data_IF_928811477298
#
_entry.id   IF_928811477298
#
_cell.length_a   1.000
_cell.length_b   1.000
_cell.length_c   1.000
_cell.angle_alpha   90.00
_cell.angle_beta   90.00
_cell.angle_gamma   90.00
#
_symmetry.space_group_name_H-M   'P 1'
#
loop_
_entity.id
_entity.type
_entity.pdbx_description
1 polymer ?
#
# COMPACT_ATOMS: atom_id res chain seq x y z
N UNK A 1 -12.28 -19.61 39.37
CA UNK A 1 -12.76 -21.34 40.12
C UNK A 1 -13.89 -21.65 39.23
N UNK A 2 -13.52 -23.22 39.65
CA UNK A 2 -12.57 -24.34 39.93
C UNK A 2 -12.17 -25.26 39.49
N UNK A 3 -11.15 -25.84 39.35
CA UNK A 3 -10.07 -26.92 39.51
C UNK A 3 -10.46 -27.72 38.65
N UNK A 4 -9.22 -28.00 37.74
CA UNK A 4 -8.76 -28.80 37.35
C UNK A 4 -8.78 -30.33 38.28
N UNK A 5 -9.63 -31.51 37.68
CA UNK A 5 -9.43 -32.80 38.03
C UNK A 5 -8.74 -33.88 37.14
N UNK A 6 -7.89 -34.48 38.00
CA UNK A 6 -6.98 -35.75 37.27
C UNK A 6 -7.24 -37.00 37.52
N UNK A 7 -6.81 -37.98 36.24
CA UNK A 7 -7.07 -39.49 36.24
C UNK A 7 -6.21 -39.79 35.04
N UNK A 8 -5.63 -40.92 35.38
CA UNK A 8 -4.85 -42.09 35.78
C UNK A 8 -3.73 -42.39 36.11
N UNK A 9 -3.38 -43.83 36.79
CA UNK A 9 -3.29 -45.18 36.26
C UNK A 9 -2.53 -46.12 37.58
N UNK A 10 -3.76 -47.03 37.80
CA UNK A 10 -3.37 -48.45 38.60
C UNK A 10 -1.77 -48.43 39.03
N UNK A 11 -2.46 -48.94 40.60
CA UNK A 11 -1.39 -49.64 41.32
C UNK A 11 -1.31 -51.11 40.93
N UNK A 12 0.24 -51.73 40.94
CA UNK A 12 0.33 -52.90 40.51
C UNK A 12 1.73 -53.28 41.48
N UNK A 13 1.10 -53.89 42.44
CA UNK A 13 1.40 -55.05 42.93
C UNK A 13 2.76 -55.00 44.31
N UNK A 14 2.71 -54.99 45.56
CA UNK A 14 3.79 -55.53 46.89
C UNK A 14 3.89 -56.84 46.70
N UNK A 15 5.41 -57.16 46.53
CA UNK A 15 5.45 -57.89 47.90
C UNK A 15 6.83 -57.55 48.23
N UNK A 16 7.74 -57.31 49.27
CA UNK A 16 8.40 -57.60 50.15
C UNK A 16 9.85 -58.43 50.22
N UNK A 17 10.41 -57.26 50.73
CA UNK A 17 11.99 -57.81 51.80
C UNK A 17 11.98 -59.23 50.84
N UNK A 18 13.54 -59.15 50.07
CA UNK A 18 14.40 -60.16 50.14
C UNK A 18 15.72 -59.80 48.82
N UNK A 19 16.53 -59.26 49.49
CA UNK A 19 17.63 -58.70 47.86
C UNK A 19 18.40 -57.45 47.67
N UNK A 20 18.86 -56.66 49.25
CA UNK A 20 19.65 -55.25 49.46
C UNK A 20 21.20 -55.96 49.17
N UNK A 21 21.34 -57.68 49.47
CA UNK A 21 22.65 -57.89 49.01
C UNK A 21 23.94 -58.14 47.52
N UNK A 22 22.41 -58.12 46.85
CA UNK A 22 22.87 -58.11 45.09
C UNK A 22 22.88 -57.33 44.35
N UNK A 23 22.41 -56.10 44.58
CA UNK A 23 22.49 -54.67 43.87
C UNK A 23 23.45 -53.90 43.83
N UNK A 24 24.58 -54.30 45.05
CA UNK A 24 25.20 -52.94 45.11
C UNK A 24 26.74 -53.51 44.70
N UNK A 25 26.79 -54.68 43.92
CA UNK A 25 27.79 -55.58 43.78
C UNK A 25 27.99 -55.24 41.79
N UNK A 26 26.61 -55.15 41.33
CA UNK A 26 26.08 -54.77 39.40
C UNK A 26 26.71 -53.75 39.07
N UNK A 27 26.44 -52.48 40.36
CA UNK A 27 26.39 -51.02 39.90
C UNK A 27 28.04 -50.48 39.99
N UNK A 28 29.25 -51.33 40.63
CA UNK A 28 30.42 -51.17 39.83
C UNK A 28 31.35 -51.69 38.89
N UNK A 29 30.42 -52.55 38.23
CA UNK A 29 30.93 -52.61 36.77
C UNK A 29 31.04 -51.67 35.70
N UNK A 30 29.83 -51.00 35.77
CA UNK A 30 29.49 -50.20 34.80
C UNK A 30 29.88 -49.32 34.52
N UNK A 31 31.17 -48.47 35.88
CA UNK A 31 31.77 -47.67 35.93
C UNK A 31 32.93 -47.39 34.77
N UNK A 32 33.25 -48.60 34.31
CA UNK A 32 34.43 -48.30 34.04
C UNK A 32 34.30 -48.37 32.38
N UNK A 33 33.63 -48.03 31.14
CA UNK A 33 33.93 -48.24 30.02
C UNK A 33 33.00 -46.31 29.81
N UNK A 34 33.81 -45.41 30.31
CA UNK A 34 33.80 -44.21 30.17
C UNK A 34 34.83 -44.29 29.15
N UNK A 35 34.65 -44.59 27.23
CA UNK A 35 35.75 -43.56 26.60
C UNK A 35 35.63 -42.30 27.07
N UNK A 36 36.82 -41.62 26.98
CA UNK A 36 37.13 -39.91 26.72
C UNK A 36 37.06 -39.94 25.63
N UNK A 37 35.87 -39.19 24.79
CA UNK A 37 35.62 -38.46 23.97
C UNK A 37 36.37 -37.64 23.10
N UNK A 38 37.58 -37.42 22.34
CA UNK A 38 38.32 -37.05 22.39
C UNK A 38 37.92 -35.06 21.78
N UNK A 39 38.21 -34.69 22.80
CA UNK A 39 37.60 -33.03 22.20
C UNK A 39 38.17 -32.63 20.77
N UNK A 40 37.28 -32.44 19.49
CA UNK A 40 37.63 -31.65 18.50
C UNK A 40 38.92 -30.76 18.77
N UNK A 41 39.92 -30.46 18.22
CA UNK A 41 40.60 -29.21 18.32
C UNK A 41 40.35 -27.57 18.18
N UNK A 42 40.55 -26.58 19.16
CA UNK A 42 39.56 -25.72 19.26
C UNK A 42 39.94 -24.72 17.38
N UNK A 43 38.84 -24.56 16.94
CA UNK A 43 38.66 -23.97 15.75
C UNK A 43 39.57 -22.71 15.94
N UNK A 44 40.78 -22.90 15.57
CA UNK A 44 41.19 -21.19 15.47
C UNK A 44 40.53 -20.44 14.44
N UNK A 45 39.73 -19.81 15.14
CA UNK A 45 38.75 -18.61 14.45
C UNK A 45 40.02 -17.39 14.16
N UNK A 46 41.05 -17.51 12.92
CA UNK A 46 41.52 -16.24 12.47
C UNK A 46 40.84 -15.18 12.66
N UNK A 47 41.33 -14.39 13.84
CA UNK A 47 40.57 -12.80 13.88
C UNK A 47 41.22 -12.13 13.00
N UNK A 48 40.54 -11.82 12.25
CA UNK A 48 40.72 -10.90 11.20
C UNK A 48 41.14 -9.22 11.96
N UNK A 49 42.53 -9.25 12.13
CA UNK A 49 42.65 -7.55 12.58
C UNK A 49 42.17 -6.48 12.04
N UNK A 50 41.23 -6.21 11.79
CA UNK A 50 40.27 -4.85 11.72
C UNK A 50 40.98 -3.90 12.54
N UNK A 51 41.33 -3.13 11.69
CA UNK A 51 42.22 -2.07 12.15
C UNK A 51 41.04 -0.63 12.11
N UNK A 52 39.95 -0.81 11.15
CA UNK A 52 39.27 0.26 11.58
C UNK A 52 37.90 -0.83 10.88
N UNK A 53 36.46 -0.36 11.32
CA UNK A 53 35.20 -0.72 11.40
C UNK A 53 34.30 0.37 10.85
N UNK A 54 33.67 0.66 9.78
CA UNK A 54 32.94 1.95 9.85
C UNK A 54 31.45 1.49 9.10
N UNK A 55 30.40 1.48 10.18
CA UNK A 55 29.01 1.33 9.29
C UNK A 55 28.42 2.66 8.80
N UNK A 56 28.02 2.22 7.14
CA UNK A 56 27.90 3.29 6.70
C UNK A 56 26.22 2.96 6.62
N UNK A 57 25.70 3.85 5.86
CA UNK A 57 23.99 3.44 5.26
C UNK A 57 24.22 4.32 3.85
N UNK A 58 23.94 3.48 3.05
CA UNK A 58 22.96 4.08 2.06
C UNK A 58 21.69 4.44 1.79
N UNK A 59 21.61 5.46 1.27
CA UNK A 59 20.70 6.43 0.94
C UNK A 59 20.13 6.98 -0.36
N UNK A 60 18.79 7.02 -0.88
CA UNK A 60 18.90 7.40 -2.37
C UNK A 60 18.78 8.92 -2.48
N UNK A 61 19.72 9.29 -3.29
CA UNK A 61 19.87 10.02 -4.16
C UNK A 61 18.87 11.04 -4.53
N UNK A 62 18.36 12.20 -3.56
CA UNK A 62 16.93 13.28 -3.87
C UNK A 62 16.06 12.52 -3.12
N UNK A 63 16.28 11.25 -2.28
CA UNK A 63 15.40 11.08 -0.77
C UNK A 63 14.26 10.45 -1.61
N UNK A 64 13.26 10.45 -0.36
CA UNK A 64 12.08 9.80 -0.96
C UNK A 64 11.05 10.74 -1.83
N UNK A 65 9.92 10.44 -2.39
CA UNK A 65 9.21 11.36 -2.84
C UNK A 65 7.52 10.78 -2.32
N UNK A 66 7.05 11.81 -1.57
CA UNK A 66 5.28 10.64 -1.74
C UNK A 66 4.73 11.37 -2.55
N UNK A 67 4.21 10.42 -3.50
CA UNK A 67 3.01 11.10 -4.73
C UNK A 67 1.64 10.69 -3.93
N UNK A 68 1.25 12.23 -4.11
CA UNK A 68 -0.49 11.94 -3.67
C UNK A 68 -1.26 12.70 -5.38
N UNK A 69 -2.37 12.92 -4.77
CA UNK A 69 -3.32 13.19 -5.58
C UNK A 69 -3.58 14.46 -5.67
N UNK A 70 -3.87 15.30 -6.71
CA UNK A 70 -3.91 17.26 -7.05
C UNK A 70 -5.65 17.02 -6.44
N UNK A 71 -6.34 16.56 -6.43
CA UNK A 71 -8.04 16.23 -6.11
C UNK A 71 -8.35 15.07 -5.23
N UNK A 72 -8.89 15.76 -4.70
CA UNK A 72 -9.75 14.72 -4.02
C UNK A 72 -11.10 13.80 -4.96
N UNK A 73 -11.11 12.33 -4.89
CA UNK A 73 -11.79 11.57 -5.63
C UNK A 73 -11.48 10.11 -5.48
N UNK A 74 -12.30 9.58 -6.27
CA UNK A 74 -12.47 7.71 -6.20
C UNK A 74 -11.28 7.09 -7.12
N UNK A 75 -10.63 6.56 -6.90
CA UNK A 75 -9.41 5.38 -7.47
C UNK A 75 -9.69 4.52 -8.70
N UNK A 76 -9.69 4.57 -9.74
CA UNK A 76 -10.53 4.01 -10.73
C UNK A 76 -9.82 3.00 -10.99
N UNK A 77 -8.42 2.55 -11.40
CA UNK A 77 -7.45 1.86 -11.78
C UNK A 77 -6.08 2.23 -11.09
N UNK A 78 -5.28 1.04 -10.91
CA UNK A 78 -3.45 1.14 -10.44
C UNK A 78 -3.39 0.78 -12.29
N UNK A 79 -2.16 1.33 -12.79
CA UNK A 79 -1.72 1.10 -13.87
C UNK A 79 -0.03 0.07 -13.76
N UNK A 80 0.87 0.36 -12.10
CA UNK A 80 1.60 -0.03 -12.10
C UNK A 80 2.21 -1.03 -10.75
N UNK A 81 3.04 -1.65 -11.12
CA UNK A 81 3.10 -2.81 -9.38
C UNK A 81 3.84 -2.07 -8.35
N UNK A 82 4.09 -2.43 -7.32
CA UNK A 82 5.35 -2.33 -6.27
C UNK A 82 6.49 -3.00 -6.75
N UNK A 83 7.44 -1.91 -6.79
CA UNK A 83 8.78 -2.66 -7.25
C UNK A 83 9.11 -2.22 -8.93
N UNK A 84 8.06 -2.03 -9.28
CA UNK A 84 8.01 -1.42 -10.59
C UNK A 84 9.24 0.11 -11.13
N UNK A 85 10.04 -0.10 -12.37
CA UNK A 85 10.41 1.26 -12.25
C UNK A 85 9.41 1.87 -12.96
N UNK A 86 9.81 3.17 -12.96
CA UNK A 86 8.48 3.96 -13.50
C UNK A 86 8.69 5.20 -14.07
N UNK A 87 9.14 5.87 -15.06
CA UNK A 87 9.30 7.22 -16.35
C UNK A 87 8.32 8.19 -15.23
N UNK A 88 8.93 9.80 -15.81
CA UNK A 88 8.55 11.14 -15.26
C UNK A 88 7.10 10.83 -16.55
N UNK A 89 6.07 11.44 -15.87
CA UNK A 89 4.79 11.25 -16.28
C UNK A 89 4.26 10.48 -17.20
N UNK A 90 4.80 9.33 -16.41
CA UNK A 90 3.90 7.92 -16.77
C UNK A 90 2.79 7.88 -16.03
N UNK A 91 1.79 7.16 -16.26
CA UNK A 91 0.50 6.66 -15.91
C UNK A 91 0.89 6.02 -14.60
N UNK A 92 0.36 6.28 -13.51
CA UNK A 92 0.61 5.24 -12.38
C UNK A 92 -0.82 4.59 -11.62
N UNK A 93 -2.15 5.98 -11.80
CA UNK A 93 -3.19 5.49 -11.31
C UNK A 93 -3.99 6.58 -11.85
N UNK A 94 -5.18 6.43 -11.97
CA UNK A 94 -6.39 7.35 -12.84
C UNK A 94 -7.53 6.99 -11.52
N UNK A 95 -7.84 8.28 -11.67
CA UNK A 95 -9.27 8.90 -11.01
C UNK A 95 -10.84 8.63 -11.76
N UNK A 96 -11.79 8.01 -10.83
CA UNK A 96 -12.67 8.61 -11.97
C UNK A 96 -13.04 9.30 -12.14
N UNK A 97 -13.37 9.65 -13.32
CA UNK A 97 -13.22 10.72 -14.28
C UNK A 97 -15.21 11.24 -14.71
N UNK A 98 -16.36 10.64 -14.23
CA UNK A 98 -17.35 10.76 -14.35
C UNK A 98 -18.17 11.97 -14.39
N UNK A 99 -17.31 12.56 -12.67
CA UNK A 99 -17.65 13.92 -12.37
C UNK A 99 -17.49 14.69 -13.67
N UNK A 100 -16.36 14.91 -13.23
CA UNK A 100 -15.52 15.79 -14.04
C UNK A 100 -15.89 15.82 -15.47
N UNK A 101 -16.34 14.81 -16.55
CA UNK A 101 -16.63 14.56 -17.65
C UNK A 101 -18.13 15.37 -17.45
N UNK A 102 -19.27 14.96 -16.68
CA UNK A 102 -20.06 15.54 -16.41
C UNK A 102 -20.66 16.89 -16.31
N UNK A 103 -19.21 17.60 -15.54
CA UNK A 103 -18.90 19.16 -15.33
C UNK A 103 -18.62 19.97 -16.88
N UNK A 104 -17.95 19.22 -17.12
CA UNK A 104 -17.55 19.63 -19.14
C UNK A 104 -18.43 19.68 -19.62
N UNK A 105 -19.17 18.34 -19.77
CA UNK A 105 -20.60 18.60 -21.09
C UNK A 105 -21.56 19.71 -20.07
N UNK A 106 -22.16 19.89 -19.06
CA UNK A 106 -23.06 20.62 -18.80
C UNK A 106 -22.31 22.09 -18.84
N UNK A 107 -21.19 22.44 -18.63
CA UNK A 107 -20.55 23.67 -19.31
C UNK A 107 -20.51 23.93 -20.92
N UNK A 108 -20.07 22.77 -21.50
CA UNK A 108 -20.25 22.86 -23.00
C UNK A 108 -21.60 23.13 -23.36
N UNK A 109 -22.83 23.10 -22.48
CA UNK A 109 -24.35 23.11 -22.93
C UNK A 109 -24.65 24.43 -23.06
N UNK A 110 -23.77 24.88 -21.88
CA UNK A 110 -24.51 26.53 -20.87
C UNK A 110 -23.75 27.28 -22.42
N UNK A 111 -22.62 26.57 -22.42
CA UNK A 111 -21.91 27.35 -23.38
C UNK A 111 -22.96 27.63 -24.90
N UNK A 112 -22.84 26.59 -25.31
CA UNK A 112 -24.08 26.58 -26.73
C UNK A 112 -25.20 27.57 -26.45
N UNK A 113 -26.05 27.27 -25.13
CA UNK A 113 -27.04 28.17 -24.88
C UNK A 113 -26.91 29.73 -25.14
N UNK A 114 -26.12 29.96 -24.56
CA UNK A 114 -25.32 31.55 -24.71
C UNK A 114 -25.07 31.51 -25.98
N UNK A 115 -24.57 30.92 -26.92
CA UNK A 115 -24.23 31.39 -28.00
C UNK A 115 -25.65 31.53 -29.26
N UNK A 116 -26.81 30.42 -28.58
CA UNK A 116 -27.94 30.28 -29.39
C UNK A 116 -28.63 31.97 -28.82
N UNK A 117 -28.54 31.80 -28.07
CA UNK A 117 -29.36 33.55 -27.26
C UNK A 117 -28.61 34.68 -27.82
N UNK A 118 -27.11 34.76 -27.96
CA UNK A 118 -26.37 35.88 -28.95
C UNK A 118 -26.91 35.94 -30.06
N UNK A 119 -27.01 34.62 -30.97
CA UNK A 119 -27.77 34.80 -32.46
C UNK A 119 -28.94 35.03 -32.48
N UNK A 120 -29.85 34.43 -31.34
CA UNK A 120 -31.29 35.26 -31.37
C UNK A 120 -31.42 37.08 -31.37
N UNK A 121 -30.25 37.74 -30.69
CA UNK A 121 -30.29 38.98 -30.03
C UNK A 121 -29.42 39.54 -31.21
N UNK A 122 -28.37 39.19 -32.08
CA UNK A 122 -27.96 39.50 -32.88
C UNK A 122 -29.12 40.01 -34.06
N UNK A 123 -29.85 38.36 -34.76
CA UNK A 123 -31.22 38.66 -35.42
C UNK A 123 -32.25 39.88 -35.10
N UNK A 124 -32.35 39.49 -33.97
CA UNK A 124 -33.35 40.87 -33.51
C UNK A 124 -32.71 42.28 -33.51
N UNK A 125 -31.49 42.84 -33.13
CA UNK A 125 -30.63 43.66 -33.44
C UNK A 125 -31.21 44.28 -34.74
N UNK A 126 -30.72 43.58 -35.86
CA UNK A 126 -30.64 43.68 -37.18
C UNK A 126 -32.04 43.80 -37.99
N UNK A 127 -32.77 43.36 -37.07
CA UNK A 127 -34.16 43.97 -37.63
C UNK A 127 -34.79 45.31 -37.17
N UNK A 128 -34.27 44.96 -35.76
CA UNK A 128 -34.57 46.56 -35.00
C UNK A 128 -34.06 47.20 -36.02
N UNK A 129 -32.66 47.52 -36.23
CA UNK A 129 -32.13 48.45 -36.93
C UNK A 129 -33.03 48.74 -38.12
N UNK A 130 -33.33 47.77 -38.53
CA UNK A 130 -33.39 48.08 -40.37
C UNK A 130 -35.36 48.81 -39.96
N UNK A 131 -36.01 48.39 -39.15
CA UNK A 131 -37.54 49.07 -38.60
C UNK A 131 -36.74 50.55 -38.52
N UNK A 132 -36.11 50.89 -37.46
CA UNK A 132 -35.72 51.81 -37.00
C UNK A 132 -35.41 53.06 -38.33
N UNK A 133 -34.49 52.59 -39.17
CA UNK A 133 -33.98 53.35 -40.74
C UNK A 133 -35.21 53.54 -41.70
N UNK A 134 -36.21 52.40 -41.56
CA UNK A 134 -37.86 52.89 -42.31
C UNK A 134 -38.43 54.09 -41.92
N UNK A 135 -38.51 53.60 -40.25
CA UNK A 135 -40.04 54.71 -40.12
C UNK A 135 -38.47 56.23 -39.95
N UNK A 136 -37.52 56.49 -39.96
CA UNK A 136 -36.39 57.56 -40.33
C UNK A 136 -36.89 58.22 -41.60
N UNK A 137 -36.74 57.22 -42.28
CA UNK A 137 -37.00 57.58 -43.76
C UNK A 137 -38.49 57.97 -43.94
N UNK A 138 -39.80 57.26 -43.74
CA UNK A 138 -40.77 57.79 -44.03
C UNK A 138 -41.09 58.85 -43.23
N UNK A 139 -40.59 59.49 -41.94
CA UNK A 139 -40.48 60.53 -41.72
C UNK A 139 -40.48 61.65 -42.30
N UNK A 140 -38.78 61.62 -42.58
CA UNK A 140 -38.14 62.52 -43.54
C UNK A 140 -39.04 62.82 -44.89
N UNK A 141 -39.77 61.74 -45.83
CA UNK A 141 -40.36 61.97 -46.51
C UNK A 141 -42.00 62.56 -46.42
N UNK A 142 -42.12 63.01 -45.45
CA UNK A 142 -43.19 63.34 -45.15
C UNK A 142 -44.95 63.14 -44.48
N UNK A 143 -44.53 61.76 -44.73
CA UNK A 143 -45.85 60.88 -44.06
C UNK A 143 -45.53 60.84 -42.44
#
# INVERSE_FOLDING_TARGET
MKSIAPAPTWTRHRPALFGIGGLLLVTTLLGACSKQADAPPPATTTQANYVAVARGRIDIEGGLLKLSMARAGTLASVAVHEGEQVKRGQLLASLDSRAAQLGVDAAKAQLKQAQAQLELLTIKQASAKLRAQRLVAAAAAGA
#
